data_IF_627880729547
#
_entry.id   IF_627880729547
#
_cell.length_a   1.000
_cell.length_b   1.000
_cell.length_c   1.000
_cell.angle_alpha   90.00
_cell.angle_beta   90.00
_cell.angle_gamma   90.00
#
_symmetry.space_group_name_H-M   'P 1'
#
loop_
_entity.id
_entity.type
_entity.pdbx_description
1 polymer ?
#
# COMPACT_ATOMS: atom_id res chain seq x y z
N UNK A 1 40.67 -28.29 -9.99
CA UNK A 1 40.57 -26.73 -9.18
C UNK A 1 40.05 -26.77 -8.00
N UNK A 2 40.77 -26.21 -6.89
CA UNK A 2 40.27 -26.58 -5.70
C UNK A 2 39.01 -26.17 -4.90
N UNK A 3 38.41 -26.93 -4.55
CA UNK A 3 36.50 -26.72 -4.22
C UNK A 3 36.60 -25.52 -3.16
N UNK A 4 37.40 -25.39 -1.84
CA UNK A 4 37.65 -24.71 -1.33
C UNK A 4 38.08 -22.57 -1.42
N UNK A 5 38.67 -22.88 -2.31
CA UNK A 5 39.19 -21.65 -2.98
C UNK A 5 38.08 -21.33 -4.13
N UNK A 6 37.18 -22.22 -4.50
CA UNK A 6 35.98 -21.35 -5.70
C UNK A 6 35.26 -21.01 -4.90
N UNK A 7 34.62 -22.19 -3.33
CA UNK A 7 33.90 -21.27 -2.42
C UNK A 7 34.02 -19.64 -2.10
N UNK A 8 35.42 -19.45 -1.42
CA UNK A 8 35.87 -18.18 -0.82
C UNK A 8 35.98 -17.23 -2.20
N UNK A 9 36.30 -17.91 -3.22
CA UNK A 9 36.21 -16.77 -4.56
C UNK A 9 34.76 -16.15 -4.80
N UNK A 10 33.43 -16.99 -4.86
CA UNK A 10 32.14 -17.17 -4.72
C UNK A 10 31.89 -16.27 -3.66
N UNK A 11 31.89 -16.59 -2.27
CA UNK A 11 31.50 -15.79 -1.23
C UNK A 11 32.01 -14.50 -1.51
N UNK A 12 33.47 -13.85 -1.93
CA UNK A 12 34.38 -13.05 -2.17
C UNK A 12 33.20 -12.36 -3.26
N UNK A 13 32.50 -12.72 -4.53
CA UNK A 13 32.39 -12.01 -5.22
C UNK A 13 30.20 -12.21 -5.02
N UNK A 14 30.07 -12.65 -3.99
CA UNK A 14 28.43 -12.63 -3.44
C UNK A 14 28.80 -11.19 -2.62
N UNK A 15 29.77 -11.17 -1.63
CA UNK A 15 30.05 -9.83 -0.83
C UNK A 15 30.18 -8.57 -2.02
N UNK A 16 30.83 -8.68 -3.09
CA UNK A 16 30.95 -7.44 -3.80
C UNK A 16 29.74 -7.36 -4.36
N UNK A 17 29.05 -8.16 -5.11
CA UNK A 17 27.83 -7.85 -5.46
C UNK A 17 26.47 -7.08 -4.80
N UNK A 18 26.46 -7.86 -3.12
CA UNK A 18 25.43 -7.19 -2.18
C UNK A 18 25.66 -5.72 -1.93
N UNK A 19 26.72 -5.07 -2.60
CA UNK A 19 26.90 -3.41 -2.46
C UNK A 19 26.29 -2.58 -4.02
N UNK A 20 25.76 -1.71 -4.01
CA UNK A 20 24.87 -1.31 -4.79
C UNK A 20 25.83 -0.17 -5.46
N UNK A 21 26.78 -0.15 -5.46
CA UNK A 21 28.32 0.99 -5.90
C UNK A 21 29.06 -0.55 -7.25
N UNK A 22 29.05 -1.55 -6.62
CA UNK A 22 29.05 -2.36 -7.62
C UNK A 22 28.15 -3.02 -8.75
N UNK A 23 26.99 -2.63 -8.75
CA UNK A 23 26.10 -2.98 -9.68
C UNK A 23 26.82 -2.95 -11.28
N UNK A 24 27.33 -2.09 -11.58
CA UNK A 24 28.04 -2.29 -12.85
C UNK A 24 28.88 -3.41 -13.00
N UNK A 25 29.34 -3.87 -12.09
CA UNK A 25 30.14 -5.25 -11.99
C UNK A 25 29.26 -6.46 -12.39
N UNK A 26 28.42 -6.76 -12.05
CA UNK A 26 27.43 -7.89 -12.32
C UNK A 26 27.20 -7.31 -13.86
N UNK A 27 26.79 -6.10 -14.23
CA UNK A 27 26.44 -6.20 -16.24
C UNK A 27 27.76 -6.22 -16.86
N UNK A 28 28.89 -5.71 -16.36
CA UNK A 28 30.15 -6.68 -16.91
C UNK A 28 30.90 -8.04 -17.32
N UNK A 29 30.57 -8.52 -15.82
CA UNK A 29 30.69 -10.18 -15.75
C UNK A 29 29.75 -10.92 -16.76
N UNK A 30 28.34 -10.38 -16.67
CA UNK A 30 27.49 -10.87 -17.67
C UNK A 30 27.73 -10.90 -19.07
N UNK A 31 28.39 -9.49 -19.59
CA UNK A 31 28.65 -9.30 -20.37
C UNK A 31 30.17 -10.42 -21.36
N UNK A 32 30.75 -10.15 -20.37
CA UNK A 32 32.07 -11.41 -20.63
C UNK A 32 31.56 -13.09 -20.50
N UNK A 33 30.87 -13.39 -19.45
CA UNK A 33 29.81 -14.73 -19.86
C UNK A 33 29.30 -15.30 -21.11
N UNK A 34 28.66 -14.18 -21.42
CA UNK A 34 28.01 -14.02 -23.04
C UNK A 34 29.02 -14.23 -23.91
N UNK A 35 29.77 -13.12 -23.89
CA UNK A 35 30.77 -13.22 -25.21
C UNK A 35 31.57 -13.86 -24.94
N UNK A 36 31.84 -15.07 -24.17
CA UNK A 36 32.62 -16.08 -24.09
C UNK A 36 31.95 -17.49 -24.09
N UNK A 37 30.62 -17.34 -24.57
CA UNK A 37 30.00 -18.40 -24.81
C UNK A 37 29.37 -19.79 -23.28
N UNK A 38 29.41 -19.67 -22.30
CA UNK A 38 29.61 -20.09 -20.96
C UNK A 38 28.04 -19.81 -20.72
N UNK A 39 27.53 -18.82 -21.06
CA UNK A 39 25.71 -18.50 -21.24
C UNK A 39 25.13 -19.34 -22.53
N UNK A 40 24.59 -20.64 -22.35
CA UNK A 40 23.97 -21.36 -23.10
C UNK A 40 22.71 -20.34 -23.87
N UNK A 41 22.43 -20.01 -25.00
CA UNK A 41 21.33 -19.48 -25.47
C UNK A 41 20.17 -20.08 -24.95
N UNK A 42 19.61 -19.50 -23.95
CA UNK A 42 18.35 -19.55 -22.90
C UNK A 42 18.53 -19.58 -21.74
N UNK A 43 19.73 -19.02 -21.27
CA UNK A 43 19.57 -17.92 -20.17
C UNK A 43 18.95 -16.83 -20.13
N UNK A 44 17.71 -16.89 -19.96
CA UNK A 44 17.01 -15.63 -20.38
C UNK A 44 17.61 -14.66 -19.77
N UNK A 45 17.45 -13.12 -20.15
CA UNK A 45 17.87 -11.82 -19.04
C UNK A 45 16.63 -12.25 -17.85
N UNK A 46 15.67 -12.68 -18.44
CA UNK A 46 14.58 -12.83 -16.72
C UNK A 46 15.47 -14.25 -15.80
N UNK A 47 15.87 -14.63 -15.78
CA UNK A 47 17.03 -15.69 -14.75
C UNK A 47 17.96 -14.77 -14.37
N UNK A 48 18.79 -13.92 -15.16
CA UNK A 48 19.62 -13.10 -14.15
C UNK A 48 19.32 -12.04 -13.68
N UNK A 49 18.07 -11.53 -14.10
CA UNK A 49 17.07 -10.44 -13.29
C UNK A 49 16.77 -11.37 -11.43
N UNK A 50 16.31 -12.34 -11.90
CA UNK A 50 15.65 -13.31 -11.03
C UNK A 50 17.27 -13.48 -9.82
N UNK A 51 18.27 -13.88 -10.29
CA UNK A 51 19.17 -13.44 -9.35
C UNK A 51 19.75 -12.84 -9.01
N UNK A 52 19.61 -11.52 -9.25
CA UNK A 52 20.16 -10.22 -8.88
C UNK A 52 19.13 -9.44 -8.04
N UNK A 53 17.90 -9.86 -8.47
CA UNK A 53 16.24 -9.69 -7.21
C UNK A 53 17.02 -10.61 -6.00
N UNK A 54 16.97 -11.57 -6.09
CA UNK A 54 17.44 -12.74 -5.04
C UNK A 54 18.74 -12.05 -4.13
N UNK A 55 19.53 -11.70 -5.01
CA UNK A 55 20.61 -11.21 -4.35
C UNK A 55 20.47 -9.56 -3.36
N UNK A 56 19.31 -8.97 -3.99
CA UNK A 56 19.32 -7.82 -3.45
C UNK A 56 17.75 -8.02 -2.18
N UNK A 57 17.51 -9.03 -1.90
CA UNK A 57 16.02 -9.56 -1.04
C UNK A 57 16.87 -9.24 0.38
N UNK A 58 17.91 -9.36 0.75
CA UNK A 58 18.68 -9.65 1.81
C UNK A 58 18.37 -8.05 2.13
N UNK A 59 18.66 -6.76 1.16
CA UNK A 59 19.08 -5.69 1.44
C UNK A 59 17.62 -4.87 1.53
N UNK A 60 16.45 -5.49 0.82
CA UNK A 60 15.43 -5.14 0.51
C UNK A 60 14.85 -5.55 1.95
N UNK A 61 14.78 -6.84 2.70
CA UNK A 61 14.34 -7.12 3.66
C UNK A 61 14.37 -6.41 5.33
N UNK A 62 15.97 -5.89 4.95
CA UNK A 62 16.46 -4.96 6.06
C UNK A 62 15.75 -4.01 6.06
N UNK A 63 15.86 -3.19 4.57
CA UNK A 63 14.97 -1.95 4.81
C UNK A 63 13.57 -2.15 5.05
N UNK A 64 12.63 -3.63 4.77
CA UNK A 64 11.43 -3.68 5.27
C UNK A 64 10.83 -3.55 6.85
N UNK A 65 12.21 -4.37 7.66
CA UNK A 65 12.23 -4.31 8.43
C UNK A 65 12.69 -3.16 9.37
N UNK A 66 13.27 -2.66 9.12
CA UNK A 66 13.40 -0.78 9.36
C UNK A 66 12.32 -0.38 9.05
N UNK A 67 11.12 -0.78 8.12
CA UNK A 67 10.28 0.64 7.83
C UNK A 67 9.42 0.31 9.16
N UNK A 68 8.96 -0.99 9.37
CA UNK A 68 8.06 -1.97 10.15
C UNK A 68 8.67 -1.65 11.66
N UNK A 69 10.01 -1.45 12.10
CA UNK A 69 10.36 -1.49 13.41
C UNK A 69 9.57 -0.84 14.56
N UNK A 70 8.52 -0.01 14.43
CA UNK A 70 8.45 0.62 15.59
C UNK A 70 6.47 -0.20 15.12
N UNK A 71 5.95 -0.89 14.19
CA UNK A 71 4.68 -1.30 14.30
C UNK A 71 4.61 -2.46 15.35
N UNK A 72 3.46 -2.34 16.45
CA UNK A 72 3.10 -2.98 17.40
C UNK A 72 2.71 -4.45 16.87
N UNK A 73 2.22 -4.54 15.79
CA UNK A 73 1.48 -6.12 15.58
C UNK A 73 2.48 -7.03 15.12
N UNK A 74 2.89 -7.68 15.85
CA UNK A 74 4.08 -8.42 15.67
C UNK A 74 3.20 -9.71 14.40
N UNK A 75 2.24 -10.42 14.97
CA UNK A 75 1.60 -11.59 13.94
C UNK A 75 1.54 -11.53 12.29
N UNK A 76 1.22 -10.21 11.70
CA UNK A 76 1.37 -9.56 10.22
C UNK A 76 2.62 -8.89 9.81
N UNK A 77 3.36 -8.88 10.56
CA UNK A 77 5.39 -8.42 10.25
C UNK A 77 5.67 -9.34 9.04
N UNK A 78 5.86 -10.15 9.45
CA UNK A 78 6.54 -11.21 8.10
C UNK A 78 5.39 -10.63 6.58
N UNK A 79 4.44 -11.03 6.81
CA UNK A 79 3.60 -10.34 5.37
C UNK A 79 3.83 -9.19 4.96
N UNK A 80 3.58 -8.49 5.79
CA UNK A 80 4.47 -7.04 5.51
C UNK A 80 5.75 -7.35 5.19
N UNK A 81 6.42 -7.24 5.47
CA UNK A 81 7.70 -7.40 4.79
C UNK A 81 7.82 -8.00 3.04
N UNK A 82 7.06 -8.84 2.95
CA UNK A 82 7.03 -9.51 1.86
C UNK A 82 6.22 -8.97 0.89
N UNK A 83 5.58 -8.20 1.37
CA UNK A 83 4.64 -7.48 0.25
C UNK A 83 5.46 -5.95 0.00
N UNK A 84 6.14 -5.43 1.10
CA UNK A 84 7.23 -4.57 1.12
C UNK A 84 8.14 -4.71 -0.39
N UNK A 85 8.92 -5.95 -0.17
CA UNK A 85 9.27 -6.55 -1.23
C UNK A 85 9.32 -6.65 -2.27
N UNK A 86 8.02 -7.31 -2.84
CA UNK A 86 7.15 -7.24 -3.77
C UNK A 86 6.74 -5.77 -4.42
N UNK A 87 6.54 -4.70 -3.29
CA UNK A 87 6.50 -3.49 -4.00
C UNK A 87 7.38 -2.80 -4.79
N UNK A 88 8.77 -2.91 -4.19
CA UNK A 88 9.81 -2.48 -4.38
C UNK A 88 10.60 -3.26 -5.54
N UNK A 89 10.42 -4.66 -5.71
CA UNK A 89 10.47 -5.65 -7.19
C UNK A 89 9.83 -5.01 -7.88
N UNK A 90 8.26 -4.46 -7.96
CA UNK A 90 7.83 -3.99 -8.60
C UNK A 90 7.86 -2.75 -9.57
N UNK A 91 8.41 -1.61 -8.33
CA UNK A 91 8.88 -0.52 -8.57
C UNK A 91 10.13 -0.74 -9.70
N UNK A 92 11.30 -1.35 -9.28
CA UNK A 92 12.28 -1.67 -9.98
C UNK A 92 11.87 -2.21 -11.54
N UNK A 93 10.97 -2.97 -11.90
CA UNK A 93 10.84 -3.70 -12.93
C UNK A 93 10.20 -2.82 -13.91
N UNK A 94 9.56 -1.46 -13.42
CA UNK A 94 8.73 -0.60 -13.63
C UNK A 94 6.99 -1.21 -13.86
N UNK A 95 6.88 -1.97 -13.13
CA UNK A 95 5.45 -2.43 -13.60
C UNK A 95 4.56 -1.65 -12.25
N UNK A 96 4.14 -0.99 -12.64
CA UNK A 96 3.42 0.57 -11.72
C UNK A 96 2.27 -0.29 -11.21
N UNK A 97 1.10 -1.22 -11.92
CA UNK A 97 -0.24 -1.96 -11.67
C UNK A 97 0.60 -2.86 -10.95
N UNK A 98 1.50 -3.86 -10.69
CA UNK A 98 1.77 -4.32 -9.42
C UNK A 98 2.32 -4.01 -8.29
N UNK A 99 3.17 -3.14 -8.70
CA UNK A 99 3.51 -2.09 -7.44
C UNK A 99 2.07 -1.47 -6.73
N UNK A 100 1.50 -1.33 -7.37
CA UNK A 100 -0.59 -0.52 -6.85
C UNK A 100 -0.40 -1.58 -5.84
N UNK A 101 -0.73 -2.92 -6.42
CA UNK A 101 -1.02 -4.27 -5.87
C UNK A 101 -0.33 -4.58 -4.83
N UNK A 102 0.85 -4.47 -4.68
CA UNK A 102 1.74 -5.12 -3.50
C UNK A 102 1.01 -3.58 -2.32
N UNK A 103 1.69 -2.26 -2.92
CA UNK A 103 0.91 -1.31 -2.06
C UNK A 103 -0.15 -1.60 -1.35
N UNK A 104 -1.50 -1.44 -2.38
CA UNK A 104 -2.84 -2.53 -1.28
C UNK A 104 -2.70 -3.68 -0.39
N UNK A 105 -2.01 -4.48 -0.45
CA UNK A 105 -2.07 -5.14 0.58
C UNK A 105 -1.37 -5.18 1.61
N UNK A 106 -0.14 -4.44 1.62
CA UNK A 106 0.45 -3.82 2.57
C UNK A 106 -0.92 -2.80 3.81
N UNK A 107 -1.56 -2.39 2.85
CA UNK A 107 -3.07 -1.61 3.83
C UNK A 107 -3.76 -2.71 4.05
N UNK A 108 -4.50 -3.54 3.31
CA UNK A 108 -5.40 -4.45 3.46
C UNK A 108 -5.05 -5.25 4.81
N UNK A 109 -4.04 -5.69 4.99
CA UNK A 109 -3.48 -6.51 5.50
C UNK A 109 -3.46 -5.67 7.56
N UNK A 110 -2.85 -4.14 7.42
CA UNK A 110 -3.23 -3.80 8.63
C UNK A 110 -4.44 -3.34 9.24
N UNK A 111 -5.17 -3.19 7.93
CA UNK A 111 -6.52 -2.31 8.42
C UNK A 111 -7.36 -3.42 8.47
N UNK A 112 -7.32 -4.71 8.16
CA UNK A 112 -8.19 -6.59 8.44
C UNK A 112 -7.36 -6.18 10.03
N UNK A 113 -6.61 -6.50 10.41
CA UNK A 113 -6.12 -6.48 11.55
C UNK A 113 -6.57 -5.65 12.83
N UNK A 114 -5.73 -4.20 12.28
CA UNK A 114 -6.55 -3.30 13.57
C UNK A 114 -7.65 -3.22 13.63
N UNK A 115 -8.91 -3.26 12.48
CA UNK A 115 -10.25 -3.52 12.37
C UNK A 115 -11.04 -4.26 13.22
N UNK A 116 -10.06 -5.57 13.22
CA UNK A 116 -10.86 -7.10 13.40
C UNK A 116 -10.81 -6.89 15.10
N UNK A 117 -9.13 -6.74 15.37
CA UNK A 117 -8.57 -6.94 16.96
C UNK A 117 -9.03 -5.28 17.40
N UNK A 118 -9.13 -4.47 17.47
CA UNK A 118 -9.31 -3.28 17.75
C UNK A 118 -10.62 -2.19 17.84
N UNK A 119 -10.99 -2.56 16.67
CA UNK A 119 -12.40 -1.57 16.39
C UNK A 119 -13.58 -2.60 16.16
N UNK A 120 -13.84 -3.56 15.36
CA UNK A 120 -14.93 -4.53 15.39
C UNK A 120 -15.24 -5.24 17.16
N UNK A 121 -14.28 -5.43 18.07
CA UNK A 121 -14.83 -5.25 20.04
C UNK A 121 -15.48 -4.40 20.22
N UNK A 122 -15.29 -3.32 20.11
CA UNK A 122 -15.95 -2.27 20.93
C UNK A 122 -16.57 -0.98 19.66
N UNK A 123 -16.70 -1.85 18.94
CA UNK A 123 -17.65 -0.60 17.66
C UNK A 123 -18.91 -0.20 18.07
N UNK A 124 -19.77 -1.38 18.87
CA UNK A 124 -21.20 -1.32 19.40
C UNK A 124 -21.17 0.51 20.07
N UNK A 125 -19.68 0.63 20.84
CA UNK A 125 -20.14 1.21 22.37
C UNK A 125 -19.15 2.75 21.61
N UNK A 126 -18.51 2.15 20.83
CA UNK A 126 -17.42 3.81 20.44
C UNK A 126 -18.23 4.55 19.01
N UNK A 127 -19.13 3.85 18.62
CA UNK A 127 -18.87 4.08 16.95
C UNK A 127 -19.89 5.51 17.53
N UNK A 128 -20.56 6.00 18.26
CA UNK A 128 -21.32 7.27 18.19
C UNK A 128 -20.12 8.51 18.07
N UNK A 129 -18.78 7.98 18.91
CA UNK A 129 -18.22 9.00 19.13
C UNK A 129 -17.14 9.29 17.91
N UNK A 130 -16.58 8.37 17.03
CA UNK A 130 -16.26 8.11 16.04
C UNK A 130 -16.97 9.05 15.00
N UNK A 131 -18.51 8.86 14.87
CA UNK A 131 -19.40 9.55 14.02
C UNK A 131 -19.41 11.35 13.89
N UNK A 132 -19.52 11.35 15.46
CA UNK A 132 -19.22 12.85 15.91
C UNK A 132 -18.16 13.34 15.78
N UNK A 133 -17.00 12.74 16.39
CA UNK A 133 -15.39 13.70 16.14
C UNK A 133 -15.42 13.64 14.34
N UNK A 134 -16.42 13.43 13.31
CA UNK A 134 -15.71 13.19 11.88
C UNK A 134 -16.54 14.47 11.17
N UNK A 135 -17.57 15.23 12.09
CA UNK A 135 -18.12 16.41 12.02
C UNK A 135 -19.21 16.35 11.16
N UNK A 136 -20.44 15.60 11.12
CA UNK A 136 -21.65 15.35 10.73
C UNK A 136 -22.57 16.69 10.67
N UNK A 137 -22.80 17.18 9.72
CA UNK A 137 -23.79 18.49 9.20
C UNK A 137 -25.04 17.58 8.87
N UNK A 138 -25.89 17.90 9.12
CA UNK A 138 -27.61 17.65 8.74
C UNK A 138 -27.80 18.58 7.87
N UNK A 139 -28.36 18.61 6.34
CA UNK A 139 -29.02 19.31 5.55
C UNK A 139 -30.69 19.34 5.30
N UNK A 140 -31.07 20.24 6.05
CA UNK A 140 -32.28 20.70 6.30
C UNK A 140 -32.93 20.44 4.64
N UNK A 141 -32.79 21.13 3.83
CA UNK A 141 -33.22 20.88 2.31
C UNK A 141 -33.51 19.51 1.67
N UNK A 142 -32.17 18.84 1.88
CA UNK A 142 -32.16 17.78 1.12
C UNK A 142 -32.26 16.44 2.11
N UNK A 143 -32.89 16.59 3.46
CA UNK A 143 -33.14 15.73 4.34
C UNK A 143 -31.73 14.72 4.38
N UNK A 144 -30.95 15.11 4.59
CA UNK A 144 -29.72 14.39 4.69
C UNK A 144 -28.46 14.63 5.45
N UNK A 145 -27.45 13.84 6.28
CA UNK A 145 -26.43 14.35 6.97
C UNK A 145 -25.34 14.09 6.20
N UNK A 146 -24.57 15.25 5.91
CA UNK A 146 -23.33 15.08 4.89
C UNK A 146 -21.88 15.62 6.11
N UNK A 147 -20.64 15.24 5.53
CA UNK A 147 -19.34 15.91 6.20
C UNK A 147 -19.56 17.01 5.91
N UNK A 148 -19.34 18.00 6.86
CA UNK A 148 -18.55 19.18 6.42
C UNK A 148 -18.04 19.81 5.67
N UNK A 149 -17.13 18.74 5.12
CA UNK A 149 -16.28 18.88 3.58
C UNK A 149 -16.14 17.80 2.49
N UNK A 150 -17.41 16.97 2.31
CA UNK A 150 -17.03 16.31 1.23
C UNK A 150 -17.42 16.70 -0.28
N UNK A 151 -17.22 16.67 -1.30
CA UNK A 151 -17.33 17.22 -2.58
C UNK A 151 -18.58 16.36 -2.82
N UNK A 152 -19.91 17.16 -3.44
CA UNK A 152 -21.72 17.30 -3.52
C UNK A 152 -21.82 15.95 -4.78
N UNK A 153 -20.44 15.58 -5.04
CA UNK A 153 -20.74 14.60 -6.24
C UNK A 153 -21.34 13.28 -6.44
N UNK A 154 -20.98 12.45 -5.03
CA UNK A 154 -21.56 10.85 -4.60
C UNK A 154 -22.72 10.70 -4.35
N UNK A 155 -23.51 10.20 -5.22
CA UNK A 155 -24.71 9.76 -4.83
C UNK A 155 -24.98 9.20 -3.56
N UNK A 156 -25.14 9.72 -2.38
CA UNK A 156 -25.19 9.90 -1.36
C UNK A 156 -25.76 8.50 -0.11
N UNK A 157 -25.52 7.47 0.22
CA UNK A 157 -25.42 7.03 1.58
C UNK A 157 -24.97 7.43 2.36
N UNK A 158 -25.57 8.22 3.60
CA UNK A 158 -25.37 9.09 4.77
C UNK A 158 -23.99 8.41 5.54
N UNK A 159 -23.49 9.37 5.80
CA UNK A 159 -22.16 8.69 7.40
C UNK A 159 -22.64 7.67 8.07
N UNK A 160 -24.14 8.42 8.47
CA UNK A 160 -24.56 6.93 9.71
C UNK A 160 -25.01 5.96 8.91
N UNK A 161 -25.57 6.30 7.80
CA UNK A 161 -25.68 4.94 7.10
C UNK A 161 -24.31 3.91 6.40
N UNK A 162 -23.36 4.73 6.41
CA UNK A 162 -21.92 3.99 6.03
C UNK A 162 -21.47 3.20 7.63
N UNK A 163 -21.56 3.77 8.68
CA UNK A 163 -20.95 3.78 9.89
C UNK A 163 -21.62 2.78 10.58
N UNK A 164 -23.39 3.52 10.78
CA UNK A 164 -24.07 2.46 11.95
C UNK A 164 -25.05 1.40 11.14
N UNK A 165 -25.50 1.62 9.69
CA UNK A 165 -26.38 0.45 9.02
C UNK A 165 -27.40 -0.41 9.97
N UNK A 166 -28.01 0.67 10.92
CA UNK A 166 -29.48 0.09 11.56
C UNK A 166 -30.71 -0.44 10.98
N UNK A 167 -30.12 -1.30 9.99
CA UNK A 167 -31.49 -2.26 9.64
C UNK A 167 -31.34 -3.80 10.72
N UNK A 168 -31.74 -3.55 11.45
CA UNK A 168 -32.02 -4.13 12.88
C UNK A 168 -31.95 -5.88 12.29
N UNK A 169 -31.30 -6.24 11.19
CA UNK A 169 -31.76 -7.24 10.68
C UNK A 169 -30.74 -8.11 9.57
N UNK A 170 -29.97 -7.65 9.19
CA UNK A 170 -28.38 -7.95 8.21
C UNK A 170 -27.23 -7.65 8.68
N UNK A 171 -26.42 -8.51 8.71
CA UNK A 171 -24.98 -8.84 9.14
C UNK A 171 -24.47 -7.51 8.26
N UNK A 172 -23.51 -6.64 8.84
CA UNK A 172 -22.79 -5.58 8.81
C UNK A 172 -21.75 -6.00 7.93
N UNK A 173 -21.89 -5.92 6.61
CA UNK A 173 -21.19 -5.84 5.78
C UNK A 173 -19.98 -4.71 5.43
N UNK A 174 -18.35 -5.15 5.87
CA UNK A 174 -17.69 -3.87 5.82
C UNK A 174 -16.60 -3.92 4.49
N UNK A 175 -16.90 -2.73 4.28
CA UNK A 175 -16.00 -2.64 2.63
C UNK A 175 -15.07 -2.02 3.08
N UNK A 176 -13.95 -2.46 2.56
CA UNK A 176 -12.53 -2.18 2.60
C UNK A 176 -12.07 -0.18 2.77
N UNK A 177 -13.19 0.49 2.04
CA UNK A 177 -12.94 2.13 2.03
C UNK A 177 -13.60 2.21 3.60
N UNK A 178 -14.39 1.58 3.96
CA UNK A 178 -15.33 2.03 5.40
C UNK A 178 -13.93 1.87 5.91
N UNK A 179 -13.28 0.45 6.28
CA UNK A 179 -12.48 0.41 7.16
C UNK A 179 -11.21 0.86 7.54
N UNK A 180 -10.73 1.26 6.05
CA UNK A 180 -9.49 2.40 6.21
C UNK A 180 -9.83 3.51 6.70
N UNK A 181 -11.35 4.42 6.96
CA UNK A 181 -11.81 5.41 7.12
C UNK A 181 -11.61 5.36 8.70
N UNK A 182 -12.21 4.31 9.36
CA UNK A 182 -12.45 4.17 10.32
C UNK A 182 -10.98 3.97 11.04
N UNK A 183 -10.28 3.10 10.54
CA UNK A 183 -8.63 2.63 11.14
C UNK A 183 -8.23 3.78 10.98
N UNK A 184 -7.96 5.10 10.23
CA UNK A 184 -7.53 6.15 9.94
C UNK A 184 -7.70 6.89 11.04
N UNK A 185 -9.10 6.98 11.13
CA UNK A 185 -9.62 8.36 11.77
C UNK A 185 -9.42 7.96 13.37
N UNK A 186 -9.11 6.87 13.49
CA UNK A 186 -8.83 6.19 15.46
C UNK A 186 -7.53 6.32 15.44
N UNK A 187 -6.81 6.20 15.00
CA UNK A 187 -5.64 5.69 14.86
C UNK A 187 -4.46 7.04 14.35
N UNK A 188 -4.77 7.53 13.43
CA UNK A 188 -4.06 8.80 13.45
C UNK A 188 -4.67 10.34 13.40
N UNK A 189 -5.75 10.57 13.65
CA UNK A 189 -6.11 11.33 13.67
C UNK A 189 -7.13 12.14 15.42
N UNK A 190 -7.52 10.78 15.67
CA UNK A 190 -7.71 10.86 17.17
C UNK A 190 -8.47 11.95 17.86
N UNK A 191 -9.85 11.39 17.37
CA UNK A 191 -11.05 12.39 17.59
C UNK A 191 -11.11 14.11 17.11
N UNK A 192 -9.88 14.59 16.78
CA UNK A 192 -9.63 16.27 16.45
C UNK A 192 -9.20 16.35 14.82
N UNK A 193 -10.26 16.17 13.92
CA UNK A 193 -10.54 16.28 12.69
C UNK A 193 -11.19 17.98 12.63
N UNK A 194 -11.16 18.39 13.99
CA UNK A 194 -11.77 20.25 13.93
C UNK A 194 -10.85 21.04 13.56
N UNK A 195 -9.60 20.96 13.13
CA UNK A 195 -8.87 21.15 12.48
C UNK A 195 -9.12 22.03 10.81
N UNK A 196 -9.26 22.52 9.81
CA UNK A 196 -9.40 22.91 8.51
C UNK A 196 -8.30 22.17 7.82
N UNK A 197 -6.86 22.60 8.33
CA UNK A 197 -5.42 21.80 7.85
C UNK A 197 -5.56 20.29 7.89
N UNK A 198 -6.16 19.59 9.55
CA UNK A 198 -6.24 18.10 9.85
C UNK A 198 -7.22 17.69 9.08
N UNK A 199 -8.41 17.91 8.65
CA UNK A 199 -9.24 17.62 7.88
C UNK A 199 -8.96 17.66 6.28
N UNK A 200 -8.00 18.75 5.54
CA UNK A 200 -7.51 18.75 4.18
C UNK A 200 -6.77 17.38 3.75
N UNK A 201 -5.93 17.28 5.14
CA UNK A 201 -5.23 15.96 4.93
C UNK A 201 -5.63 15.15 5.54
N UNK A 202 -6.36 14.95 5.99
CA UNK A 202 -7.58 13.42 6.03
C UNK A 202 -7.67 13.21 4.67
N UNK A 203 -8.62 14.05 3.72
CA UNK A 203 -8.93 13.67 2.61
C UNK A 203 -8.30 13.40 1.88
N UNK A 204 -6.79 14.10 1.69
CA UNK A 204 -5.87 13.37 0.79
C UNK A 204 -5.30 12.50 1.24
N UNK A 205 -5.15 11.60 2.18
CA UNK A 205 -5.04 10.48 2.13
C UNK A 205 -6.17 9.45 1.89
N UNK A 206 -7.42 10.31 1.94
CA UNK A 206 -8.53 9.24 1.34
C UNK A 206 -8.22 9.33 -0.20
N UNK A 207 -8.37 10.12 -0.46
CA UNK A 207 -7.79 10.15 -2.19
C UNK A 207 -7.21 9.68 -2.61
N UNK A 208 -5.68 9.38 -2.10
CA UNK A 208 -4.77 8.79 -2.67
C UNK A 208 -4.87 7.11 -2.21
N UNK A 209 -5.77 6.59 -1.18
CA UNK A 209 -6.01 5.09 -0.82
C UNK A 209 -7.23 4.92 -2.11
N UNK A 210 -7.99 5.61 -2.26
CA UNK A 210 -9.26 5.58 -3.35
C UNK A 210 -8.25 5.18 -4.90
N UNK A 211 -7.26 6.34 -5.09
CA UNK A 211 -6.72 5.99 -6.12
C UNK A 211 -5.38 4.52 -6.60
N UNK A 212 -5.09 4.37 -5.36
CA UNK A 212 -4.34 3.12 -5.08
C UNK A 212 -5.64 1.54 -5.08
N UNK A 213 -6.38 1.56 -4.78
CA UNK A 213 -7.17 0.74 -4.36
C UNK A 213 -7.93 0.86 -6.07
N UNK A 214 -8.25 1.69 -6.96
CA UNK A 214 -8.84 1.67 -8.40
C UNK A 214 -8.13 1.85 -8.93
N UNK A 215 -6.25 1.43 -8.58
CA UNK A 215 -4.85 0.54 -9.67
C UNK A 215 -5.05 -0.95 -9.52
N UNK A 216 -5.19 -1.24 -8.21
CA UNK A 216 -5.18 -2.45 -7.63
C UNK A 216 -5.86 -3.23 -8.25
N UNK A 217 -7.61 -2.96 -8.66
CA UNK A 217 -8.74 -3.15 -9.46
C UNK A 217 -8.39 -3.17 -10.71
N UNK A 218 -7.77 -2.47 -11.43
CA UNK A 218 -7.38 -2.56 -13.29
C UNK A 218 -6.77 -4.82 -13.09
N UNK A 219 -5.96 -4.79 -12.31
CA UNK A 219 -5.43 -6.59 -12.45
C UNK A 219 -6.12 -6.84 -12.38
N UNK A 220 -7.23 -6.60 -11.05
CA UNK A 220 -7.62 -7.91 -10.78
C UNK A 220 -9.36 -8.86 -11.88
N UNK A 221 -9.39 -8.23 -13.24
CA UNK A 221 -10.72 -8.61 -14.45
C UNK A 221 -12.00 -7.38 -13.58
N UNK A 222 -11.66 -5.81 -14.04
CA UNK A 222 -13.13 -5.19 -15.06
C UNK A 222 -14.51 -5.39 -13.79
N UNK A 223 -14.50 -4.35 -13.40
CA UNK A 223 -16.25 -3.91 -13.42
C UNK A 223 -16.30 -2.79 -14.43
N UNK A 224 -17.20 -4.11 -15.43
CA UNK A 224 -18.11 -3.52 -17.13
C UNK A 224 -18.50 -2.04 -16.74
N UNK A 225 -19.04 -1.32 -15.60
CA UNK A 225 -19.19 0.11 -15.59
C UNK A 225 -18.07 0.78 -14.96
N UNK A 226 -17.37 1.04 -15.71
CA UNK A 226 -16.51 2.29 -15.09
C UNK A 226 -17.46 3.53 -15.61
N UNK A 227 -17.23 4.31 -13.87
CA UNK A 227 -18.07 5.66 -13.83
C UNK A 227 -16.47 6.90 -14.68
N UNK A 228 -17.04 7.45 -15.48
CA UNK A 228 -16.42 8.51 -16.37
C UNK A 228 -15.61 9.37 -14.89
N UNK A 229 -16.04 9.50 -13.63
CA UNK A 229 -15.02 9.24 -12.69
C UNK A 229 -13.64 8.60 -12.56
N UNK A 230 -13.97 7.17 -12.84
CA UNK A 230 -13.05 6.15 -12.04
C UNK A 230 -12.55 6.73 -13.41
N UNK A 231 -12.44 6.74 -14.70
CA UNK A 231 -11.77 6.53 -15.97
C UNK A 231 -11.39 7.85 -15.78
N UNK A 232 -11.48 8.73 -15.36
CA UNK A 232 -10.73 10.45 -15.34
C UNK A 232 -9.80 10.02 -14.40
N UNK A 233 -9.51 9.33 -13.38
CA UNK A 233 -8.77 8.84 -12.27
C UNK A 233 -7.62 8.32 -12.60
N UNK A 234 -7.79 7.35 -13.70
CA UNK A 234 -6.65 6.04 -14.26
C UNK A 234 -6.53 6.86 -15.20
N UNK A 235 -6.48 7.51 -16.15
CA UNK A 235 -6.15 8.14 -17.46
C UNK A 235 -5.05 9.17 -16.83
N UNK A 236 -5.64 10.19 -15.71
CA UNK A 236 -4.66 11.13 -15.14
C UNK A 236 -3.64 10.15 -14.29
N UNK A 237 -3.41 8.94 -13.78
CA UNK A 237 -2.37 8.34 -13.31
C UNK A 237 -1.57 7.76 -14.09
N UNK A 238 -2.10 7.04 -15.39
CA UNK A 238 -1.48 6.11 -15.96
C UNK A 238 -0.33 7.90 -17.07
N UNK A 239 -0.67 9.00 -17.11
CA UNK A 239 -0.13 9.93 -17.93
C UNK A 239 0.82 10.10 -16.86
N UNK A 240 0.92 9.80 -16.14
CA UNK A 240 1.87 10.39 -14.73
C UNK A 240 2.61 8.92 -13.48
N UNK A 241 2.60 8.18 -14.21
CA UNK A 241 2.83 7.08 -13.10
C UNK A 241 3.90 7.42 -12.15
N UNK A 242 4.95 7.69 -12.66
CA UNK A 242 6.26 8.20 -12.16
C UNK A 242 5.83 9.18 -10.59
N UNK A 243 5.03 10.06 -10.95
CA UNK A 243 4.75 10.73 -9.84
C UNK A 243 4.07 9.94 -8.87
N UNK A 244 3.18 9.19 -9.06
CA UNK A 244 2.12 8.42 -8.64
C UNK A 244 2.89 7.27 -7.52
N UNK A 245 4.68 6.67 -8.13
CA UNK A 245 4.94 5.98 -7.31
C UNK A 245 5.36 6.81 -5.73
N UNK A 246 5.71 7.88 -6.33
CA UNK A 246 6.25 8.50 -4.83
C UNK A 246 5.00 9.20 -3.82
N UNK A 247 3.70 9.25 -4.93
CA UNK A 247 2.35 9.68 -3.52
C UNK A 247 1.93 8.00 -3.29
N UNK A 248 2.48 7.32 -3.53
CA UNK A 248 1.93 5.87 -3.10
C UNK A 248 2.92 5.35 -1.60
N UNK A 249 4.10 5.91 -2.22
CA UNK A 249 5.17 5.61 -1.26
C UNK A 249 4.90 6.87 0.10
N UNK A 250 4.46 8.18 -0.08
CA UNK A 250 3.85 8.81 0.80
C UNK A 250 3.11 8.41 1.51
N UNK A 251 1.86 7.68 0.79
CA UNK A 251 0.45 7.57 1.85
C UNK A 251 0.96 6.40 2.56
N UNK A 252 1.78 5.20 1.80
CA UNK A 252 1.98 3.97 2.91
C UNK A 252 2.98 4.45 3.88
N UNK A 253 3.90 5.49 4.53
CA UNK A 253 4.52 6.20 5.32
C UNK A 253 3.85 6.68 5.97
N UNK A 254 3.26 7.91 5.94
CA UNK A 254 2.12 8.21 6.34
C UNK A 254 1.18 7.98 7.03
N UNK A 255 0.52 6.62 6.83
CA UNK A 255 -0.24 5.70 7.39
C UNK A 255 0.53 5.03 8.03
N UNK A 256 2.00 4.16 8.07
CA UNK A 256 2.44 3.30 9.47
C UNK A 256 3.27 4.01 10.14
N UNK A 257 3.27 5.12 9.98
CA UNK A 257 4.01 6.11 10.93
C UNK A 257 3.13 6.82 11.75
N UNK A 258 1.43 6.89 11.28
CA UNK A 258 0.61 7.66 11.81
C UNK A 258 -0.41 6.57 12.91
N UNK A 259 -0.20 5.23 12.34
CA UNK A 259 -0.90 4.05 13.08
C UNK A 259 -0.27 3.48 14.45
N UNK A 260 1.57 4.00 14.25
CA UNK A 260 2.68 3.39 15.34
C UNK A 260 2.90 4.65 16.19
N UNK A 261 1.94 6.07 16.54
CA UNK A 261 2.17 6.76 17.74
C UNK A 261 1.38 6.23 18.92
N UNK A 262 0.36 5.66 19.09
CA UNK A 262 0.24 5.11 20.20
C UNK A 262 0.68 3.58 21.05
#
# INVERSE_FOLDING_TARGET
MDTKKLREFIDFTSKLMQKEENSWMFSELLYSLKKDGYLIKGADDAMLLDIYEYCLEENLRKQAEGFYSDFKTSHIKEELILDFIAMERARRNNDFYSFAVATYQQFENIINTLFKDEIEPTWERDSLKVIEGMGIKYDPKKNQEYLIYTPISSEFITQKQMVLRAKKELEIKWYPNQKFNIVMYRFMFNETVGKYKLFNHFNQLLTLFGEVYLCRNQVHRGSVNKSKYKENTINKINSNQSQYYFKFYYLLEQFVSGITKE
#
